data_IF_501244242591
#
_entry.id   IF_501244242591
#
_cell.length_a   1.000
_cell.length_b   1.000
_cell.length_c   1.000
_cell.angle_alpha   90.00
_cell.angle_beta   90.00
_cell.angle_gamma   90.00
#
_symmetry.space_group_name_H-M   'P 1'
#
loop_
_entity.id
_entity.type
_entity.pdbx_description
1 polymer ?
#
# COMPACT_ATOMS: atom_id res chain seq x y z
N UNK A 1 7.17 -74.03 -6.77
CA UNK A 1 5.62 -73.79 -6.90
C UNK A 1 5.42 -72.09 -7.11
N UNK A 2 5.60 -71.65 -7.82
CA UNK A 2 5.52 -69.86 -7.62
C UNK A 2 4.38 -69.55 -8.12
N UNK A 3 3.52 -69.14 -6.86
CA UNK A 3 2.02 -68.96 -6.72
C UNK A 3 1.77 -67.54 -8.03
N UNK A 4 0.61 -68.00 -8.72
CA UNK A 4 0.38 -66.78 -9.98
C UNK A 4 0.62 -65.30 -9.06
N UNK A 5 1.20 -64.52 -9.54
CA UNK A 5 0.67 -63.18 -9.36
C UNK A 5 -0.55 -62.48 -9.71
N UNK A 6 -1.60 -62.30 -8.86
CA UNK A 6 -2.53 -62.53 -9.84
C UNK A 6 -2.37 -61.15 -10.59
N UNK A 7 -3.32 -61.89 -11.58
CA UNK A 7 -3.88 -60.29 -12.63
C UNK A 7 -4.69 -59.47 -12.49
N UNK A 8 -5.05 -59.68 -10.89
CA UNK A 8 -5.82 -58.90 -10.99
C UNK A 8 -5.00 -57.20 -10.19
N UNK A 9 -3.81 -57.74 -9.54
CA UNK A 9 -2.81 -56.72 -9.21
C UNK A 9 -2.22 -55.79 -10.02
N UNK A 10 -1.80 -56.71 -11.67
CA UNK A 10 -0.82 -56.30 -12.60
C UNK A 10 -2.32 -54.98 -13.43
N UNK A 11 -3.44 -55.22 -13.37
CA UNK A 11 -4.37 -54.91 -14.10
C UNK A 11 -4.51 -53.54 -13.24
N UNK A 12 -5.25 -53.40 -12.22
CA UNK A 12 -4.94 -52.14 -11.07
C UNK A 12 -4.01 -50.92 -11.02
N UNK A 13 -2.63 -51.98 -11.14
CA UNK A 13 -1.30 -51.12 -11.43
C UNK A 13 -1.11 -50.19 -13.11
N UNK A 14 -1.74 -51.04 -13.98
CA UNK A 14 -1.67 -50.75 -15.22
C UNK A 14 -2.56 -49.43 -15.25
N UNK A 15 -3.80 -49.83 -14.36
CA UNK A 15 -5.36 -48.84 -14.69
C UNK A 15 -4.51 -47.24 -13.62
N UNK A 16 -3.82 -47.25 -12.79
CA UNK A 16 -3.16 -46.48 -12.09
C UNK A 16 -2.03 -45.71 -13.17
N UNK A 17 -1.38 -46.50 -13.69
CA UNK A 17 -0.52 -45.67 -14.15
C UNK A 17 -1.26 -45.25 -15.98
N UNK A 18 -2.27 -45.65 -15.99
CA UNK A 18 -3.15 -45.14 -17.22
C UNK A 18 -3.56 -43.53 -16.33
N UNK A 19 -4.12 -43.81 -15.44
CA UNK A 19 -5.29 -42.46 -14.89
C UNK A 19 -3.53 -41.13 -14.39
N UNK A 20 -2.75 -41.69 -13.88
CA UNK A 20 -1.64 -41.13 -13.84
C UNK A 20 -1.20 -40.22 -14.87
N UNK A 21 -0.54 -41.34 -15.90
CA UNK A 21 -0.70 -40.14 -17.52
C UNK A 21 -1.26 -39.51 -17.81
N UNK A 22 -2.49 -40.17 -18.02
CA UNK A 22 -3.86 -39.13 -18.44
C UNK A 22 -3.83 -37.72 -17.42
N UNK A 23 -4.26 -38.30 -16.42
CA UNK A 23 -4.23 -36.84 -15.64
C UNK A 23 -2.78 -36.04 -15.48
N UNK A 24 -1.67 -36.13 -15.47
CA UNK A 24 -0.29 -35.45 -15.90
C UNK A 24 -0.03 -34.49 -17.56
N UNK A 25 -1.12 -35.65 -18.52
CA UNK A 25 -1.50 -35.16 -20.25
C UNK A 25 -2.37 -34.27 -19.95
N UNK A 26 -3.30 -34.23 -19.41
CA UNK A 26 -4.65 -33.46 -18.88
C UNK A 26 -4.10 -31.65 -18.40
N UNK A 27 -3.74 -32.42 -17.30
CA UNK A 27 -2.78 -30.94 -16.55
C UNK A 27 -1.29 -29.72 -17.34
N UNK A 28 -0.88 -30.57 -17.97
CA UNK A 28 0.24 -30.08 -18.95
C UNK A 28 -0.78 -29.55 -20.97
N UNK A 29 -1.67 -29.95 -21.30
CA UNK A 29 -2.79 -29.65 -21.93
C UNK A 29 -3.65 -28.37 -21.25
N UNK A 30 -4.11 -28.97 -20.05
CA UNK A 30 -4.75 -26.77 -19.58
C UNK A 30 -4.04 -25.90 -19.26
N UNK A 31 -2.73 -26.47 -19.15
CA UNK A 31 -1.67 -25.15 -18.24
C UNK A 31 -1.32 -24.80 -19.62
N UNK A 32 -0.64 -25.29 -20.63
CA UNK A 32 -0.84 -24.70 -22.39
C UNK A 32 -1.55 -24.37 -22.77
N UNK A 33 -3.39 -24.37 -22.16
CA UNK A 33 -4.60 -23.84 -23.17
C UNK A 33 -4.81 -22.48 -22.41
N UNK A 34 -4.23 -22.27 -20.71
CA UNK A 34 -4.51 -21.11 -20.26
C UNK A 34 -3.16 -20.32 -20.50
N UNK A 35 -2.17 -20.46 -20.93
CA UNK A 35 -1.17 -19.46 -21.14
C UNK A 35 -1.06 -19.12 -22.49
N UNK A 36 -2.28 -19.44 -23.59
CA UNK A 36 -2.32 -19.50 -24.87
C UNK A 36 -3.57 -18.73 -24.73
N UNK A 37 -4.37 -18.74 -23.83
CA UNK A 37 -5.65 -18.17 -23.69
C UNK A 37 -7.09 -18.80 -24.90
N UNK A 38 -7.02 -20.19 -25.01
CA UNK A 38 -7.07 -21.32 -26.04
C UNK A 38 -8.65 -20.91 -26.12
N UNK A 39 -9.08 -20.40 -27.18
CA UNK A 39 -10.42 -20.28 -27.61
C UNK A 39 -11.03 -18.63 -26.61
N UNK A 40 -10.20 -17.99 -25.85
CA UNK A 40 -10.64 -16.60 -24.97
C UNK A 40 -11.14 -17.17 -24.05
N UNK A 41 -11.07 -18.62 -23.73
CA UNK A 41 -11.92 -19.12 -22.67
C UNK A 41 -11.16 -18.72 -21.21
N UNK A 42 -10.04 -18.08 -21.25
CA UNK A 42 -8.95 -17.92 -19.64
C UNK A 42 -8.55 -16.52 -19.31
N UNK A 43 -8.53 -15.75 -20.52
CA UNK A 43 -8.52 -14.15 -20.01
C UNK A 43 -6.97 -14.44 -20.66
N UNK A 44 -6.20 -13.22 -21.26
CA UNK A 44 -5.52 -12.53 -21.10
C UNK A 44 -3.99 -13.22 -20.51
N UNK A 45 -2.84 -13.23 -21.07
CA UNK A 45 -1.40 -13.35 -20.04
C UNK A 45 -0.48 -11.83 -20.16
N UNK A 46 -0.57 -11.46 -19.43
CA UNK A 46 0.70 -9.89 -19.76
C UNK A 46 1.92 -10.41 -20.82
N UNK A 47 1.83 -9.59 -21.60
CA UNK A 47 2.85 -9.31 -22.70
C UNK A 47 4.18 -9.59 -22.30
N UNK A 48 5.04 -9.97 -23.29
CA UNK A 48 6.92 -10.17 -22.66
C UNK A 48 7.11 -8.75 -22.24
N UNK A 49 6.68 -7.47 -23.05
CA UNK A 49 6.92 -6.30 -22.84
C UNK A 49 6.83 -6.17 -21.31
N UNK A 50 5.59 -5.89 -21.01
CA UNK A 50 5.06 -5.95 -19.62
C UNK A 50 6.12 -6.89 -18.68
N UNK A 51 6.00 -7.77 -18.65
CA UNK A 51 6.89 -8.37 -18.27
C UNK A 51 8.44 -8.04 -17.85
N UNK A 52 9.50 -7.60 -18.79
CA UNK A 52 10.41 -6.94 -18.67
C UNK A 52 10.36 -5.66 -18.41
N UNK A 53 9.43 -4.73 -17.99
CA UNK A 53 9.32 -3.43 -17.81
C UNK A 53 7.84 -3.46 -16.76
N UNK A 54 7.42 -4.04 -16.04
CA UNK A 54 6.44 -4.06 -15.40
C UNK A 54 6.44 -2.70 -15.07
N UNK A 55 4.94 -2.16 -14.95
CA UNK A 55 4.83 -0.88 -14.39
C UNK A 55 4.71 -0.44 -13.18
N UNK A 56 5.54 0.06 -12.84
CA UNK A 56 5.53 -0.17 -11.13
C UNK A 56 5.21 1.33 -11.18
N UNK A 57 3.99 1.86 -10.33
CA UNK A 57 3.32 3.06 -10.29
C UNK A 57 3.94 4.07 -9.40
N UNK A 58 4.67 5.10 -9.97
CA UNK A 58 5.97 6.05 -9.64
C UNK A 58 5.10 7.51 -9.08
N UNK A 59 5.73 8.02 -7.88
CA UNK A 59 5.50 9.07 -7.50
C UNK A 59 5.78 9.82 -8.26
N UNK A 60 4.47 11.19 -8.95
CA UNK A 60 5.56 12.30 -9.20
C UNK A 60 6.15 13.08 -8.21
N UNK A 61 7.22 13.52 -8.36
CA UNK A 61 8.19 14.25 -7.18
C UNK A 61 7.92 15.88 -7.62
N UNK A 62 7.52 16.76 -6.93
CA UNK A 62 7.57 18.27 -6.79
C UNK A 62 9.07 18.77 -6.09
N UNK A 63 9.66 19.56 -7.44
CA UNK A 63 10.74 20.06 -6.80
C UNK A 63 11.29 21.46 -7.32
N UNK A 64 12.06 22.09 -5.72
CA UNK A 64 11.99 23.21 -6.35
C UNK A 64 13.36 23.93 -6.59
N UNK A 65 13.67 25.15 -7.51
CA UNK A 65 14.66 25.65 -7.76
C UNK A 65 15.30 25.27 -7.41
N UNK A 66 16.14 24.76 -6.50
CA UNK A 66 17.14 24.93 -5.71
C UNK A 66 17.62 23.28 -5.69
N UNK A 67 16.62 22.58 -6.29
CA UNK A 67 16.64 20.94 -6.58
C UNK A 67 16.36 20.43 -5.45
N UNK A 68 15.99 20.51 -4.30
CA UNK A 68 15.16 19.99 -3.21
C UNK A 68 13.63 19.26 -3.19
N UNK A 69 13.23 18.00 -3.19
CA UNK A 69 11.73 17.89 -3.10
C UNK A 69 10.79 18.55 -2.16
N UNK A 70 10.01 19.34 -2.73
CA UNK A 70 8.87 19.82 -2.02
C UNK A 70 7.37 19.17 -1.72
N UNK A 71 7.38 18.15 -2.05
CA UNK A 71 6.12 17.41 -2.21
C UNK A 71 5.87 16.30 -3.29
N UNK A 72 5.27 15.13 -3.47
CA UNK A 72 4.85 14.39 -4.38
C UNK A 72 3.58 14.10 -4.46
N UNK A 73 3.36 13.85 -5.92
CA UNK A 73 1.54 13.68 -6.42
C UNK A 73 1.79 12.09 -6.85
N UNK A 74 1.20 11.26 -5.84
CA UNK A 74 0.95 9.72 -5.80
C UNK A 74 -0.22 9.11 -5.71
N UNK A 75 -0.72 8.27 -6.17
CA UNK A 75 -1.99 7.38 -5.68
C UNK A 75 -1.51 6.50 -4.79
N UNK A 76 -0.44 5.96 -4.89
CA UNK A 76 0.49 4.82 -3.99
C UNK A 76 1.62 5.54 -3.35
N UNK A 77 1.69 5.57 -2.19
CA UNK A 77 3.12 5.99 -1.77
C UNK A 77 4.00 5.01 -1.91
N UNK A 78 4.90 5.41 -2.52
CA UNK A 78 5.96 4.31 -3.00
C UNK A 78 7.17 5.01 -3.08
N UNK A 79 8.18 4.46 -2.51
CA UNK A 79 9.69 4.81 -2.68
C UNK A 79 10.62 3.32 -3.25
N UNK A 80 10.54 2.84 -4.02
CA UNK A 80 11.03 1.80 -4.64
C UNK A 80 12.54 1.57 -3.51
N UNK A 81 13.13 0.76 -3.92
CA UNK A 81 15.01 0.75 -2.97
C UNK A 81 15.62 -0.46 -4.33
N UNK A 82 16.71 0.04 -4.64
CA UNK A 82 17.88 -1.58 -4.93
C UNK A 82 17.76 -2.21 -3.90
N UNK A 83 18.51 -3.47 -4.40
CA UNK A 83 18.78 -4.92 -3.44
C UNK A 83 19.62 -4.80 -2.72
N UNK A 84 20.80 -4.05 -3.15
CA UNK A 84 21.86 -3.51 -2.08
C UNK A 84 21.70 -2.47 -0.86
N UNK A 85 20.50 -1.61 -1.52
CA UNK A 85 19.80 -0.94 -0.22
C UNK A 85 19.02 -1.93 0.80
N UNK A 86 18.79 -2.98 0.60
CA UNK A 86 18.02 -3.90 1.39
C UNK A 86 18.46 -4.45 2.47
N UNK A 87 18.09 -4.25 3.62
CA UNK A 87 18.41 -4.75 5.08
C UNK A 87 18.60 -6.11 4.91
N UNK A 88 19.90 -6.55 5.06
CA UNK A 88 19.74 -8.44 5.17
C UNK A 88 18.64 -9.07 5.93
N UNK A 89 18.71 -8.21 7.15
CA UNK A 89 17.76 -8.36 7.87
C UNK A 89 16.13 -8.67 7.55
N UNK A 90 15.62 -7.75 6.92
CA UNK A 90 14.88 -7.49 6.06
C UNK A 90 14.65 -9.18 5.03
N UNK A 91 15.59 -9.34 4.25
CA UNK A 91 15.37 -10.05 3.23
C UNK A 91 15.59 -11.59 3.59
N UNK A 92 16.25 -11.46 5.11
CA UNK A 92 16.20 -13.17 5.64
C UNK A 92 15.14 -13.22 6.05
N UNK A 93 14.05 -12.11 6.85
CA UNK A 93 12.84 -12.20 7.48
C UNK A 93 11.73 -12.53 6.48
N UNK A 94 12.13 -11.88 5.31
CA UNK A 94 11.11 -12.22 3.64
C UNK A 94 11.01 -13.79 4.09
N UNK A 95 12.23 -14.48 3.87
CA UNK A 95 12.69 -15.53 3.24
C UNK A 95 12.34 -16.30 4.28
N UNK A 96 12.39 -16.84 5.38
CA UNK A 96 11.82 -17.35 6.65
C UNK A 96 10.60 -17.86 6.81
N UNK A 97 9.99 -16.43 6.39
CA UNK A 97 8.52 -16.43 6.96
C UNK A 97 7.72 -16.76 5.58
N UNK A 98 8.05 -16.22 4.49
CA UNK A 98 7.13 -16.32 3.32
C UNK A 98 7.72 -18.11 2.52
N UNK A 99 8.81 -17.66 2.53
CA UNK A 99 9.31 -18.84 1.48
C UNK A 99 10.46 -19.19 1.76
N UNK A 100 11.07 -20.20 2.89
CA UNK A 100 12.40 -20.38 3.23
C UNK A 100 13.33 -20.70 1.99
N UNK A 101 12.88 -21.38 1.28
CA UNK A 101 13.57 -22.85 -0.33
C UNK A 101 13.32 -21.44 -1.39
N UNK A 102 13.06 -20.37 -0.80
CA UNK A 102 13.35 -18.94 -2.47
C UNK A 102 14.83 -19.24 -3.58
N UNK A 103 15.60 -19.09 -2.99
CA UNK A 103 16.61 -19.76 -3.55
C UNK A 103 16.86 -21.12 -4.54
N UNK A 104 16.26 -22.06 -3.85
CA UNK A 104 16.12 -23.19 -4.48
C UNK A 104 15.44 -24.05 -5.30
N UNK A 105 14.22 -22.94 -5.92
CA UNK A 105 13.31 -23.30 -6.86
C UNK A 105 13.21 -22.05 -8.01
N UNK A 106 12.58 -22.24 -8.98
CA UNK A 106 12.69 -21.38 -10.17
C UNK A 106 11.18 -20.93 -10.23
N UNK A 107 10.37 -20.17 -9.24
CA UNK A 107 9.12 -19.89 -9.41
C UNK A 107 7.93 -20.60 -8.18
N UNK A 108 7.90 -22.27 -8.47
CA UNK A 108 7.24 -23.16 -8.11
C UNK A 108 7.95 -24.18 -6.75
N UNK A 109 7.81 -23.73 -5.76
CA UNK A 109 8.24 -24.88 -4.49
C UNK A 109 7.24 -25.98 -4.85
N UNK A 110 7.75 -27.40 -5.35
CA UNK A 110 6.76 -28.62 -5.65
C UNK A 110 6.52 -29.00 -4.27
N UNK A 111 7.90 -29.18 -3.06
CA UNK A 111 7.57 -29.60 -1.91
C UNK A 111 6.65 -29.09 -0.71
N UNK A 112 6.47 -27.72 -1.17
CA UNK A 112 5.59 -26.83 -0.54
C UNK A 112 4.17 -27.07 -0.88
N UNK A 113 4.11 -27.38 -2.00
CA UNK A 113 3.03 -27.32 -2.60
C UNK A 113 2.24 -28.67 -2.31
N UNK A 114 3.18 -29.63 -2.50
CA UNK A 114 2.96 -31.26 -1.91
C UNK A 114 2.24 -31.49 -0.43
N UNK A 115 3.03 -30.80 0.09
CA UNK A 115 2.73 -30.28 2.03
C UNK A 115 1.42 -29.62 2.06
N UNK A 116 0.96 -28.92 1.30
CA UNK A 116 -0.35 -28.38 1.64
C UNK A 116 -1.09 -29.24 0.64
N UNK A 117 -1.08 -29.95 -0.34
CA UNK A 117 -1.86 -31.24 -0.69
C UNK A 117 -2.30 -32.42 0.49
N UNK A 118 -0.89 -32.60 0.77
CA UNK A 118 -1.14 -34.04 1.89
C UNK A 118 -1.79 -33.32 2.95
N UNK A 119 -1.83 -32.25 3.66
CA UNK A 119 -2.31 -31.06 4.86
C UNK A 119 -3.62 -31.08 4.74
N UNK A 120 -4.11 -31.10 3.64
CA UNK A 120 -5.31 -30.81 3.00
C UNK A 120 -5.87 -29.17 3.74
N UNK A 121 -4.81 -28.44 3.15
CA UNK A 121 -4.53 -26.88 3.67
C UNK A 121 -4.58 -26.37 4.87
N UNK A 122 -4.26 -27.22 6.05
CA UNK A 122 -3.84 -27.04 7.28
C UNK A 122 -2.29 -26.33 7.50
N UNK A 123 -1.37 -26.77 6.81
CA UNK A 123 -0.02 -26.66 7.16
C UNK A 123 0.78 -25.25 6.51
N UNK A 124 0.30 -24.38 6.75
CA UNK A 124 0.11 -22.86 5.61
C UNK A 124 0.56 -22.51 4.94
N UNK A 125 0.62 -21.62 4.12
CA UNK A 125 1.12 -21.24 2.76
C UNK A 125 1.94 -21.94 1.72
N UNK A 126 1.57 -22.40 0.29
CA UNK A 126 2.02 -23.09 -0.36
C UNK A 126 2.62 -21.99 -1.45
N UNK A 127 2.55 -20.53 -1.49
CA UNK A 127 2.99 -19.63 -2.23
C UNK A 127 4.09 -19.14 -2.40
N UNK A 128 4.87 -19.24 -3.08
CA UNK A 128 6.48 -18.73 -3.48
C UNK A 128 6.07 -17.27 -3.41
N UNK A 129 7.35 -16.41 -3.48
CA UNK A 129 7.24 -15.03 -3.09
C UNK A 129 7.97 -14.79 -4.63
N UNK A 130 7.70 -15.49 -5.90
CA UNK A 130 7.81 -15.08 -7.08
C UNK A 130 6.45 -15.40 -7.78
N UNK A 131 5.48 -16.20 -7.00
CA UNK A 131 4.10 -16.01 -7.49
C UNK A 131 3.46 -15.03 -6.59
N UNK A 132 3.48 -14.65 -5.67
CA UNK A 132 2.92 -13.80 -4.73
C UNK A 132 3.00 -11.84 -5.48
N UNK A 133 4.73 -12.07 -6.37
CA UNK A 133 4.87 -10.96 -6.61
C UNK A 133 4.07 -11.32 -8.31
N UNK A 134 3.77 -12.05 -8.71
CA UNK A 134 2.99 -12.47 -9.98
C UNK A 134 1.82 -12.01 -10.24
N UNK A 135 0.91 -11.86 -8.89
CA UNK A 135 0.01 -11.85 -8.38
C UNK A 135 -0.20 -10.44 -8.23
N UNK A 136 0.79 -9.67 -7.31
CA UNK A 136 0.70 -8.29 -7.35
C UNK A 136 1.05 -7.40 -8.18
N UNK A 137 2.33 -7.76 -9.11
CA UNK A 137 2.26 -6.90 -10.73
C UNK A 137 1.01 -6.96 -11.82
N UNK A 138 0.62 -8.39 -11.42
CA UNK A 138 -0.45 -8.05 -12.66
C UNK A 138 -1.92 -8.25 -12.17
N UNK A 139 -2.11 -8.04 -11.31
CA UNK A 139 -3.42 -7.94 -10.29
C UNK A 139 -4.40 -9.25 -10.72
N UNK A 140 -3.89 -10.43 -10.70
CA UNK A 140 -4.19 -11.61 -10.96
C UNK A 140 -5.55 -11.88 -10.57
N UNK A 141 -5.91 -11.31 -9.38
CA UNK A 141 -7.17 -11.32 -8.08
C UNK A 141 -8.02 -10.42 -7.91
N UNK A 142 -7.54 -9.03 -8.42
CA UNK A 142 -8.07 -7.66 -8.19
C UNK A 142 -9.14 -7.62 -9.28
N UNK A 143 -10.07 -6.98 -8.51
CA UNK A 143 -10.93 -6.22 -9.82
C UNK A 143 -11.00 -5.03 -9.18
N UNK A 144 -10.03 -4.21 -9.16
CA UNK A 144 -9.92 -2.93 -8.88
C UNK A 144 -9.09 -2.22 -10.41
N UNK A 145 -9.04 -3.01 -10.95
CA UNK A 145 -8.74 -2.32 -12.68
C UNK A 145 -10.01 -2.66 -13.90
N UNK A 146 -10.91 -2.57 -13.28
CA UNK A 146 -12.02 -3.40 -13.89
C UNK A 146 -12.23 -5.21 -14.54
N UNK A 147 -13.45 -5.00 -15.26
CA UNK A 147 -13.81 -6.58 -15.68
C UNK A 147 -13.14 -6.00 -17.18
N UNK A 148 -13.09 -5.22 -17.51
CA UNK A 148 -12.05 -4.56 -19.27
C UNK A 148 -10.82 -5.27 -19.20
N UNK A 149 -9.73 -5.97 -18.14
CA UNK A 149 -8.77 -6.05 -18.12
C UNK A 149 -8.47 -7.17 -18.86
N UNK A 150 -7.66 -6.99 -20.07
CA UNK A 150 -7.70 -8.58 -20.46
C UNK A 150 -7.27 -9.81 -20.06
N UNK A 151 -6.91 -10.02 -19.01
CA UNK A 151 -6.57 -10.92 -17.61
C UNK A 151 -7.60 -11.86 -17.54
N UNK A 152 -8.96 -10.70 -16.93
CA UNK A 152 -10.01 -11.49 -16.87
C UNK A 152 -11.29 -11.64 -17.62
N UNK A 153 -11.23 -10.77 -19.52
CA UNK A 153 -11.76 -11.37 -20.28
C UNK A 153 -12.76 -12.39 -20.86
N UNK A 154 -11.63 -13.71 -20.28
CA UNK A 154 -12.07 -14.76 -20.48
C UNK A 154 -13.24 -15.45 -20.23
N UNK A 155 -13.80 -16.54 -20.70
CA UNK A 155 -15.51 -16.66 -20.75
C UNK A 155 -15.21 -17.40 -18.88
N UNK A 156 -14.28 -18.13 -19.08
CA UNK A 156 -14.09 -19.15 -18.01
C UNK A 156 -14.09 -18.53 -16.18
N UNK A 157 -13.27 -17.04 -17.00
CA UNK A 157 -13.62 -16.09 -15.55
C UNK A 157 -14.37 -15.66 -14.86
N UNK A 158 -15.29 -15.74 -15.32
CA UNK A 158 -16.36 -15.34 -14.88
C UNK A 158 -17.91 -16.57 -13.99
N UNK A 159 -16.71 -17.75 -14.01
CA UNK A 159 -17.08 -18.64 -13.16
C UNK A 159 -16.65 -18.74 -11.75
N UNK A 160 -17.54 -18.32 -10.33
CA UNK A 160 -16.57 -17.90 -9.03
C UNK A 160 -15.50 -18.45 -9.02
N UNK A 161 -15.83 -20.12 -9.06
CA UNK A 161 -14.82 -21.40 -8.52
C UNK A 161 -13.74 -21.34 -9.52
N UNK A 162 -13.83 -21.26 -10.65
CA UNK A 162 -13.17 -21.87 -12.16
C UNK A 162 -11.71 -20.56 -11.87
N UNK A 163 -12.72 -18.96 -11.87
CA UNK A 163 -11.93 -17.60 -11.83
C UNK A 163 -10.35 -18.12 -10.90
N UNK A 164 -10.16 -18.84 -9.37
CA UNK A 164 -9.55 -18.42 -8.46
C UNK A 164 -7.99 -19.83 -8.89
N UNK A 165 -9.10 -20.78 -9.83
CA UNK A 165 -8.31 -21.99 -10.39
C UNK A 165 -7.35 -21.34 -11.43
N UNK A 166 -8.16 -20.87 -12.15
CA UNK A 166 -7.62 -20.06 -13.55
C UNK A 166 -6.25 -18.83 -13.15
N UNK A 167 -7.04 -17.75 -12.24
CA UNK A 167 -5.63 -17.05 -11.51
C UNK A 167 -4.19 -17.80 -11.18
N UNK A 168 -4.62 -18.87 -9.98
CA UNK A 168 -3.38 -19.84 -9.54
C UNK A 168 -2.33 -19.95 -10.41
N UNK A 169 -3.29 -20.45 -11.81
CA UNK A 169 -2.44 -20.92 -12.72
C UNK A 169 -1.69 -19.73 -13.64
N UNK A 170 -2.23 -19.11 -14.03
CA UNK A 170 -1.41 -17.95 -14.24
C UNK A 170 -0.39 -16.98 -13.21
N UNK A 171 -0.16 -17.09 -12.15
CA UNK A 171 0.41 -16.88 -11.14
C UNK A 171 1.63 -17.68 -11.22
N UNK A 172 1.74 -19.02 -11.68
CA UNK A 172 2.32 -20.16 -11.75
C UNK A 172 3.21 -19.66 -12.67
N UNK A 173 2.35 -19.68 -13.86
CA UNK A 173 2.99 -19.46 -15.38
C UNK A 173 4.11 -18.41 -15.15
N UNK A 174 3.62 -16.88 -14.45
CA UNK A 174 3.96 -15.70 -14.43
C UNK A 174 5.31 -15.69 -13.72
N UNK A 175 5.21 -16.50 -12.34
CA UNK A 175 6.14 -16.57 -11.72
C UNK A 175 7.52 -17.63 -11.90
N UNK A 176 7.32 -18.34 -12.65
CA UNK A 176 8.68 -19.40 -14.00
C UNK A 176 8.82 -17.75 -14.91
N UNK A 177 8.03 -17.40 -15.72
CA UNK A 177 8.59 -16.40 -16.61
C UNK A 177 9.38 -15.09 -15.65
N UNK A 178 9.02 -15.07 -14.62
CA UNK A 178 10.13 -14.04 -14.11
C UNK A 178 11.03 -14.80 -13.43
N UNK A 179 11.28 -15.43 -13.19
CA UNK A 179 12.11 -16.62 -12.60
C UNK A 179 13.16 -16.67 -13.73
N UNK A 180 13.21 -16.77 -15.04
CA UNK A 180 14.02 -16.69 -16.25
C UNK A 180 14.44 -15.44 -16.67
N UNK A 181 13.63 -14.47 -16.30
CA UNK A 181 14.02 -12.99 -16.92
C UNK A 181 15.01 -12.33 -15.63
N UNK A 182 14.83 -12.32 -14.51
CA UNK A 182 15.21 -11.27 -13.01
C UNK A 182 16.29 -12.70 -12.24
N UNK A 183 17.03 -11.63 -11.42
CA UNK A 183 17.59 -12.73 -10.51
C UNK A 183 16.85 -12.87 -9.31
N UNK A 184 17.55 -13.81 -8.46
CA UNK A 184 16.72 -13.51 -7.15
C UNK A 184 16.41 -12.65 -6.09
N UNK A 185 17.71 -11.52 -6.40
CA UNK A 185 17.67 -10.11 -5.98
C UNK A 185 16.70 -9.38 -6.28
N UNK A 186 16.95 -9.48 -7.50
CA UNK A 186 15.93 -8.53 -8.33
C UNK A 186 14.35 -8.79 -7.81
N UNK A 187 14.05 -10.20 -7.69
CA UNK A 187 12.67 -10.47 -7.36
C UNK A 187 12.39 -10.63 -6.00
N UNK A 188 13.50 -10.18 -5.10
CA UNK A 188 13.70 -9.89 -3.62
C UNK A 188 12.72 -8.52 -3.94
N UNK A 189 14.26 -7.42 -4.56
CA UNK A 189 13.87 -6.39 -4.35
C UNK A 189 12.56 -5.47 -4.70
N UNK A 190 12.23 -6.52 -6.10
CA UNK A 190 10.43 -6.01 -6.66
C UNK A 190 9.45 -6.31 -5.88
N UNK A 191 9.63 -7.33 -5.04
CA UNK A 191 8.52 -8.33 -4.12
C UNK A 191 8.18 -6.85 -3.01
N UNK A 192 9.60 -6.83 -2.16
CA UNK A 192 9.72 -5.77 -1.24
C UNK A 192 8.77 -4.36 -1.67
N UNK A 193 9.28 -3.79 -2.62
CA UNK A 193 8.23 -2.64 -3.80
C UNK A 193 7.19 -2.91 -4.09
N UNK A 194 6.81 -3.47 -4.11
CA UNK A 194 5.49 -3.90 -4.89
C UNK A 194 4.53 -4.21 -3.46
N UNK A 195 4.92 -4.78 -2.62
CA UNK A 195 3.75 -5.32 -1.76
C UNK A 195 3.21 -4.07 -0.76
N UNK A 196 1.83 -4.20 -0.53
CA UNK A 196 1.34 -3.25 0.77
C UNK A 196 1.51 -3.47 2.33
N UNK A 197 2.03 -2.89 2.96
CA UNK A 197 1.77 -2.79 4.57
C UNK A 197 0.67 -2.28 5.01
N UNK A 198 -0.44 -1.99 4.68
CA UNK A 198 -1.69 -1.04 4.61
C UNK A 198 -1.51 0.05 5.01
N UNK A 199 -2.49 1.10 5.56
CA UNK A 199 -2.14 2.72 5.69
C UNK A 199 -1.43 3.48 4.58
N UNK A 200 -1.58 2.70 3.29
CA UNK A 200 -1.15 3.66 2.37
C UNK A 200 0.12 3.45 1.93
N UNK A 201 0.75 2.47 2.97
CA UNK A 201 2.55 2.04 2.62
C UNK A 201 2.58 0.79 1.62
N UNK A 202 2.90 1.37 0.40
CA UNK A 202 2.99 0.60 -0.35
C UNK A 202 4.65 0.61 -0.43
N UNK A 203 5.31 -0.72 -0.94
CA UNK A 203 6.64 -1.32 -0.51
C UNK A 203 7.18 -0.62 1.06
N UNK A 204 8.54 -1.59 1.12
CA UNK A 204 9.18 -1.16 2.37
C UNK A 204 9.58 -0.25 2.78
N UNK A 205 10.28 0.66 2.18
CA UNK A 205 10.96 1.72 2.25
C UNK A 205 9.93 2.51 3.21
N UNK A 206 8.36 2.63 2.72
CA UNK A 206 7.30 3.89 2.76
C UNK A 206 6.85 3.02 3.88
N UNK A 207 6.74 1.61 4.37
CA UNK A 207 6.38 0.90 5.16
C UNK A 207 7.72 1.50 6.25
N UNK A 208 8.50 0.79 6.49
CA UNK A 208 9.74 1.50 7.13
C UNK A 208 9.54 3.09 7.85
N UNK A 209 9.71 4.02 7.14
CA UNK A 209 9.23 4.91 7.32
C UNK A 209 7.94 5.51 7.92
N UNK A 210 6.77 4.97 7.46
CA UNK A 210 5.41 5.04 8.09
C UNK A 210 5.20 4.89 9.48
N UNK A 211 5.91 3.21 9.75
CA UNK A 211 5.40 2.62 11.08
C UNK A 211 6.68 2.75 12.12
N UNK A 212 7.93 3.01 12.00
CA UNK A 212 9.27 2.76 12.70
C UNK A 212 9.08 4.47 12.37
N UNK A 213 10.13 5.10 11.58
CA UNK A 213 10.27 6.49 11.16
C UNK A 213 11.74 6.23 10.59
N UNK A 214 12.24 5.33 10.09
CA UNK A 214 13.45 4.42 9.47
C UNK A 214 13.66 4.18 8.29
N UNK A 215 15.01 4.14 8.13
CA UNK A 215 15.31 3.58 6.74
C UNK A 215 15.33 2.32 6.61
N UNK A 216 15.25 2.02 5.46
CA UNK A 216 15.22 0.34 5.13
C UNK A 216 16.32 -0.32 5.80
N UNK A 217 17.51 0.48 5.56
CA UNK A 217 19.20 -0.30 6.33
C UNK A 217 18.80 -0.27 8.11
N UNK A 218 18.21 0.36 8.37
CA UNK A 218 18.17 0.86 9.84
C UNK A 218 17.17 -0.01 10.67
N UNK A 219 16.68 -0.93 10.13
CA UNK A 219 15.50 -2.13 10.61
C UNK A 219 16.12 -2.88 11.71
N UNK A 220 15.95 -3.30 12.78
CA UNK A 220 15.81 -4.28 13.78
C UNK A 220 14.92 -5.24 13.30
N UNK A 221 15.79 -6.75 14.00
CA UNK A 221 15.01 -7.95 13.84
C UNK A 221 12.85 -7.90 14.38
N UNK A 222 13.14 -7.12 15.52
CA UNK A 222 11.64 -6.68 15.96
C UNK A 222 10.51 -6.15 14.88
N UNK A 223 11.42 -4.98 14.28
CA UNK A 223 10.67 -4.20 13.36
C UNK A 223 10.41 -4.94 11.81
N UNK A 224 11.67 -5.33 11.24
CA UNK A 224 11.27 -6.65 10.29
C UNK A 224 10.50 -7.48 10.38
N UNK A 225 10.19 -8.15 11.41
CA UNK A 225 8.94 -9.38 11.82
C UNK A 225 8.10 -8.46 11.97
N UNK A 226 7.78 -7.71 12.35
CA UNK A 226 6.60 -6.96 12.09
C UNK A 226 6.20 -6.64 11.07
N UNK A 227 6.81 -5.59 10.21
CA UNK A 227 6.36 -5.35 8.67
C UNK A 227 6.25 -6.70 7.90
N UNK A 228 7.16 -7.71 7.68
CA UNK A 228 7.06 -8.77 7.30
C UNK A 228 6.05 -9.43 7.64
N UNK A 229 5.35 -9.80 8.86
CA UNK A 229 3.95 -10.19 9.60
C UNK A 229 2.88 -9.92 9.26
N UNK A 230 2.96 -8.49 8.78
CA UNK A 230 1.83 -7.73 8.28
C UNK A 230 1.35 -7.96 6.75
N UNK A 231 2.33 -8.67 5.80
CA UNK A 231 2.03 -9.31 4.75
C UNK A 231 0.69 -10.20 4.62
N UNK A 232 0.62 -11.08 5.75
CA UNK A 232 -0.46 -11.70 5.58
C UNK A 232 -1.55 -10.99 5.57
N UNK A 233 -1.70 -10.37 6.03
CA UNK A 233 -3.36 -9.38 6.30
C UNK A 233 -2.76 -8.03 7.05
N UNK A 234 -2.64 -7.13 6.19
CA UNK A 234 -2.37 -5.87 6.66
C UNK A 234 -3.09 -5.18 7.88
N UNK A 235 -4.68 -5.63 7.39
CA UNK A 235 -5.43 -5.05 7.98
C UNK A 235 -5.94 -5.74 9.39
N UNK A 236 -5.90 -7.12 9.21
CA UNK A 236 -5.74 -7.69 10.60
C UNK A 236 -5.00 -7.81 11.82
N UNK A 237 -3.54 -7.45 10.65
CA UNK A 237 -2.42 -7.17 12.19
C UNK A 237 -2.13 -5.64 12.13
N UNK A 238 -3.19 -4.60 11.59
CA UNK A 238 -2.58 -3.14 12.03
C UNK A 238 -2.32 -3.05 13.27
N UNK A 239 -0.87 -2.55 13.87
CA UNK A 239 -0.25 -2.54 14.78
C UNK A 239 -1.05 -1.15 15.36
N UNK A 240 -1.48 -0.58 14.89
CA UNK A 240 -2.39 0.68 15.80
C UNK A 240 -3.56 0.61 15.99
N UNK A 241 -4.55 -0.75 15.31
CA UNK A 241 -5.72 -0.58 16.34
C UNK A 241 -5.55 -1.51 16.09
N UNK A 242 -4.86 -2.67 16.67
CA UNK A 242 -4.73 -4.64 16.99
C UNK A 242 -3.57 -5.05 17.42
N UNK A 243 -2.67 -3.84 18.30
CA UNK A 243 -1.38 -4.24 18.64
C UNK A 243 -1.40 -5.71 19.19
N UNK A 244 -1.88 -5.97 20.40
CA UNK A 244 -1.72 -7.63 20.79
C UNK A 244 -1.68 -8.91 19.29
N UNK A 245 -2.40 -8.65 18.53
CA UNK A 245 -2.57 -9.51 17.22
C UNK A 245 -1.50 -9.25 16.61
N UNK A 246 -0.61 -7.88 16.33
CA UNK A 246 0.35 -8.23 15.29
C UNK A 246 1.83 -8.54 16.21
N UNK A 247 1.55 -7.88 17.60
CA UNK A 247 2.62 -8.72 18.46
C UNK A 247 2.62 -10.04 18.61
N UNK A 248 1.69 -10.68 18.81
CA UNK A 248 1.43 -12.36 18.42
C UNK A 248 2.19 -12.74 16.46
N UNK A 249 1.73 -12.04 15.91
CA UNK A 249 2.62 -12.33 14.96
C UNK A 249 3.77 -12.50 14.38
N UNK A 250 4.19 -10.97 14.91
CA UNK A 250 5.79 -10.66 14.73
C UNK A 250 6.27 -11.68 15.88
N UNK A 251 5.74 -12.10 16.92
CA UNK A 251 6.56 -13.13 17.62
C UNK A 251 6.86 -14.72 17.06
N UNK A 252 5.35 -15.10 16.29
CA UNK A 252 5.81 -15.92 15.17
C UNK A 252 6.85 -16.04 13.96
N UNK A 253 6.88 -14.88 13.58
CA UNK A 253 7.75 -14.38 12.73
C UNK A 253 9.39 -14.59 13.12
N UNK A 254 9.43 -14.30 14.39
CA UNK A 254 10.85 -14.24 15.48
C UNK A 254 11.21 -16.11 15.41
N UNK A 255 9.79 -16.29 15.46
CA UNK A 255 9.77 -18.19 15.98
C UNK A 255 10.47 -18.90 14.82
N UNK A 256 9.71 -18.02 13.55
CA UNK A 256 10.71 -18.48 12.02
C UNK A 256 12.19 -18.53 11.93
N UNK A 257 12.31 -17.15 11.97
CA UNK A 257 13.54 -16.89 11.96
C UNK A 257 14.95 -17.82 12.79
N UNK A 258 13.91 -18.17 14.14
CA UNK A 258 15.13 -18.77 14.97
C UNK A 258 14.73 -20.34 14.29
N UNK A 259 13.78 -20.83 13.65
CA UNK A 259 13.81 -22.15 13.04
C UNK A 259 14.71 -22.17 11.85
N UNK A 260 15.09 -21.04 10.71
CA UNK A 260 15.79 -21.26 9.86
C UNK A 260 17.08 -20.81 10.16
N UNK A 261 17.37 -20.65 11.33
CA UNK A 261 19.14 -20.15 11.96
C UNK A 261 19.39 -18.95 11.72
N UNK A 262 18.37 -17.78 11.10
CA UNK A 262 18.79 -17.02 11.35
C UNK A 262 19.04 -15.70 12.40
N UNK A 263 18.76 -16.41 13.47
CA UNK A 263 18.56 -16.16 14.79
C UNK A 263 19.03 -17.56 15.53
N UNK A 264 19.30 -16.97 17.09
CA UNK A 264 19.54 -18.30 18.31
C UNK A 264 18.18 -18.15 19.05
N UNK A 265 17.63 -19.30 19.29
CA UNK A 265 16.31 -19.64 20.18
C UNK A 265 16.47 -18.27 21.31
N UNK A 266 17.47 -18.82 22.02
CA UNK A 266 17.41 -17.12 22.99
C UNK A 266 17.46 -16.14 22.42
N UNK A 267 17.56 -15.74 21.16
CA UNK A 267 17.87 -13.92 20.66
C UNK A 267 16.26 -13.86 20.27
N UNK A 268 15.81 -15.02 19.64
CA UNK A 268 14.36 -14.90 19.51
C UNK A 268 13.60 -14.72 20.87
N UNK A 269 13.72 -15.80 21.79
CA UNK A 269 12.83 -15.29 22.99
C UNK A 269 12.84 -13.98 23.55
N UNK A 270 13.92 -13.55 23.64
CA UNK A 270 14.35 -12.13 23.76
C UNK A 270 14.08 -11.21 23.41
N UNK A 271 13.81 -11.01 22.21
CA UNK A 271 13.59 -10.09 21.26
C UNK A 271 11.69 -10.00 21.32
N UNK A 272 11.00 -11.46 21.75
CA UNK A 272 9.86 -11.56 22.05
C UNK A 272 9.10 -10.47 22.57
N UNK A 273 9.90 -10.41 23.98
CA UNK A 273 9.16 -9.89 25.23
C UNK A 273 9.64 -8.08 24.92
N UNK A 274 9.89 -8.00 23.79
CA UNK A 274 10.08 -6.50 23.53
C UNK A 274 8.58 -5.99 22.96
N UNK A 275 7.97 -4.57 23.28
CA UNK A 275 7.49 -4.02 22.90
C UNK A 275 7.17 -3.55 21.28
N UNK A 276 6.13 -3.12 20.70
CA UNK A 276 6.24 -3.18 19.33
C UNK A 276 7.01 -1.76 19.07
N UNK A 277 7.50 -0.79 19.47
CA UNK A 277 8.29 0.53 19.71
C UNK A 277 7.55 1.33 18.26
N UNK A 278 6.28 1.49 18.17
CA UNK A 278 5.86 2.12 17.07
C UNK A 278 5.94 4.02 17.28
N UNK A 279 6.94 4.26 16.01
CA UNK A 279 6.82 5.87 15.86
C UNK A 279 6.15 5.80 14.79
N UNK A 280 4.87 5.60 14.76
CA UNK A 280 3.76 5.64 13.30
C UNK A 280 3.15 7.59 12.94
N UNK A 281 3.68 7.42 11.91
CA UNK A 281 3.69 8.80 10.99
C UNK A 281 3.41 8.25 9.42
N UNK A 282 2.42 8.86 9.32
CA UNK A 282 1.79 8.48 7.73
C UNK A 282 2.03 9.61 6.95
N UNK A 283 2.97 9.73 5.69
CA UNK A 283 3.08 10.65 4.79
C UNK A 283 2.03 10.36 3.83
N UNK A 284 1.26 12.00 3.50
CA UNK A 284 0.35 11.45 3.20
C UNK A 284 0.36 13.13 1.69
N UNK A 285 -0.36 13.00 1.09
CA UNK A 285 -0.04 14.26 -0.21
C UNK A 285 0.17 15.77 0.60
N UNK A 286 -0.36 15.75 1.46
CA UNK A 286 -0.36 17.13 2.35
C UNK A 286 0.94 17.08 3.13
N UNK A 287 1.88 15.99 3.57
CA UNK A 287 2.99 15.93 4.01
C UNK A 287 4.26 16.66 3.38
N UNK A 288 5.30 17.73 4.03
CA UNK A 288 5.97 18.16 3.16
C UNK A 288 5.93 19.80 3.39
N UNK A 289 6.69 20.80 2.41
CA UNK A 289 6.49 22.30 2.02
C UNK A 289 5.75 22.41 1.39
N UNK A 290 4.49 23.82 1.58
CA UNK A 290 3.97 24.22 0.86
C UNK A 290 2.89 23.54 0.06
N UNK A 291 1.70 22.78 1.34
CA UNK A 291 0.87 21.75 0.64
C UNK A 291 -0.59 22.86 0.15
N UNK A 292 -0.44 24.09 0.38
CA UNK A 292 -1.54 24.50 -0.40
C UNK A 292 -1.20 24.83 -2.05
N UNK A 293 0.58 25.28 -1.71
CA UNK A 293 0.75 25.79 -3.33
C UNK A 293 0.63 24.41 -4.24
N UNK A 294 1.14 23.18 -3.68
CA UNK A 294 0.60 21.96 -4.34
C UNK A 294 -0.44 21.60 -5.17
N UNK A 295 -1.54 22.01 -4.15
CA UNK A 295 -2.77 21.74 -4.55
C UNK A 295 -3.55 22.67 -5.69
N UNK A 296 -2.85 23.70 -5.23
CA UNK A 296 -3.15 25.10 -6.20
C UNK A 296 -2.66 24.75 -7.78
N UNK A 297 -1.25 24.40 -7.84
CA UNK A 297 -0.79 24.08 -9.26
C UNK A 297 -1.01 22.76 -9.67
N UNK A 298 -1.82 21.62 -8.71
CA UNK A 298 -2.52 20.26 -9.22
C UNK A 298 -2.95 20.60 -10.54
N UNK A 299 -4.11 21.16 -10.28
CA UNK A 299 -4.85 21.53 -11.79
C UNK A 299 -4.14 22.16 -13.09
N UNK A 300 -3.06 23.07 -12.75
CA UNK A 300 -2.65 23.99 -14.13
C UNK A 300 -2.05 22.09 -14.21
N UNK A 301 -0.71 21.55 -13.93
CA UNK A 301 -0.19 20.16 -14.02
C UNK A 301 -0.67 19.00 -14.90
N UNK A 302 -2.06 19.15 -14.44
CA UNK A 302 -3.06 18.68 -14.86
C UNK A 302 -3.26 18.93 -16.25
N UNK A 303 -4.22 20.26 -16.44
CA UNK A 303 -4.20 20.82 -17.62
C UNK A 303 -2.60 20.58 -18.93
N UNK A 304 -1.61 20.65 -18.23
CA UNK A 304 -0.11 20.25 -19.07
C UNK A 304 -0.67 19.09 -19.61
N UNK A 305 -0.88 18.17 -18.99
CA UNK A 305 -0.35 16.69 -18.62
C UNK A 305 -1.71 16.52 -19.64
N UNK A 306 -2.75 16.73 -19.50
CA UNK A 306 -3.80 16.69 -20.75
C UNK A 306 -3.84 17.10 -22.24
N UNK A 307 -3.08 18.07 -22.09
CA UNK A 307 -2.32 18.73 -23.51
C UNK A 307 -1.41 17.78 -24.48
N UNK A 308 -0.36 17.42 -22.91
CA UNK A 308 0.91 16.75 -24.04
C UNK A 308 0.44 15.33 -24.64
N UNK A 309 -1.10 15.08 -23.60
CA UNK A 309 -1.38 13.46 -23.90
C UNK A 309 -2.53 13.38 -25.38
N UNK A 310 -2.57 14.49 -25.77
CA UNK A 310 -3.43 14.21 -27.06
C UNK A 310 -2.64 13.78 -28.43
N UNK A 311 -1.54 14.06 -28.51
CA UNK A 311 -0.48 13.37 -29.36
C UNK A 311 0.33 12.71 -29.15
N UNK A 312 -0.30 11.88 -27.81
CA UNK A 312 0.33 10.47 -27.07
C UNK A 312 -0.68 9.38 -27.78
N UNK A 313 -0.31 7.91 -28.36
CA UNK A 313 -0.53 6.59 -28.37
C UNK A 313 -1.44 6.40 -26.56
N UNK A 314 -2.22 6.07 -26.29
CA UNK A 314 -2.92 5.17 -25.10
C UNK A 314 -2.44 4.41 -23.94
N UNK A 315 -1.40 3.62 -24.51
CA UNK A 315 -0.22 2.77 -24.17
C UNK A 315 1.30 4.11 -23.26
N UNK A 316 1.16 5.23 -24.01
CA UNK A 316 2.17 6.26 -23.85
C UNK A 316 1.67 7.52 -23.26
N UNK A 317 0.51 7.44 -22.45
CA UNK A 317 -0.04 8.52 -21.98
C UNK A 317 0.52 8.98 -20.81
N UNK A 318 0.52 10.24 -19.96
CA UNK A 318 1.39 10.36 -19.00
C UNK A 318 -0.18 10.57 -18.02
N UNK A 319 -0.07 10.12 -16.44
CA UNK A 319 -0.45 10.72 -15.46
C UNK A 319 0.62 10.89 -14.38
N UNK A 320 -0.20 12.04 -13.75
CA UNK A 320 0.45 12.65 -12.83
C UNK A 320 0.88 11.60 -11.39
N UNK A 321 0.22 11.11 -11.05
CA UNK A 321 0.23 10.17 -10.01
C UNK A 321 1.03 8.73 -10.45
N UNK A 322 1.03 8.65 -11.79
CA UNK A 322 1.88 7.11 -11.76
C UNK A 322 3.19 7.18 -12.56
N UNK A 323 3.13 7.65 -13.50
CA UNK A 323 4.48 8.28 -14.16
C UNK A 323 5.61 8.56 -13.79
N UNK A 324 5.83 8.74 -12.86
CA UNK A 324 7.42 8.97 -12.04
C UNK A 324 7.46 10.26 -12.52
N UNK A 325 6.91 11.53 -12.82
CA UNK A 325 7.20 12.97 -13.60
C UNK A 325 8.50 13.68 -12.24
N UNK A 326 9.16 14.38 -12.70
CA UNK A 326 9.89 15.34 -12.32
C UNK A 326 9.46 17.02 -12.57
N UNK A 327 9.05 17.64 -11.51
CA UNK A 327 8.43 18.94 -11.99
C UNK A 327 8.80 19.74 -11.08
N UNK A 328 9.27 20.57 -12.09
CA UNK A 328 10.69 21.79 -11.84
C UNK A 328 9.19 22.84 -11.27
N UNK A 329 9.95 23.44 -10.02
CA UNK A 329 8.65 24.75 -10.00
C UNK A 329 9.73 26.08 -10.18
N UNK A 330 9.27 26.90 -10.08
CA UNK A 330 10.16 28.39 -9.81
C UNK A 330 10.66 28.79 -7.66
N UNK A 331 9.82 28.00 -7.29
CA UNK A 331 10.10 27.93 -5.87
C UNK A 331 11.50 27.82 -4.95
N UNK A 332 11.52 28.60 -4.47
CA UNK A 332 13.42 28.47 -3.38
C UNK A 332 12.59 27.68 -1.89
N UNK A 333 13.33 26.80 -2.08
CA UNK A 333 12.80 25.67 -0.86
C UNK A 333 13.17 26.19 0.75
N UNK A 334 14.51 27.46 0.72
CA UNK A 334 14.82 28.19 1.99
C UNK A 334 14.14 29.53 2.28
N UNK A 335 13.45 30.15 0.96
CA UNK A 335 12.35 30.76 1.40
C UNK A 335 11.08 30.64 1.98
N UNK A 336 11.27 29.47 0.82
CA UNK A 336 9.50 28.63 2.02
C UNK A 336 9.69 28.20 3.37
N UNK A 337 10.67 27.78 3.69
CA UNK A 337 11.18 27.44 5.08
C UNK A 337 11.25 28.76 6.26
N UNK A 338 11.81 29.56 5.56
CA UNK A 338 11.83 31.12 6.05
C UNK A 338 10.51 31.28 6.41
N UNK A 339 9.48 31.40 5.35
CA UNK A 339 8.28 32.08 5.67
C UNK A 339 7.16 31.12 6.71
N UNK A 340 7.73 29.85 6.48
CA UNK A 340 6.91 28.45 7.17
C UNK A 340 7.13 29.02 8.98
N UNK A 341 9.10 29.30 9.19
CA UNK A 341 9.39 29.54 10.74
C UNK A 341 8.31 30.80 11.19
N UNK A 342 8.37 31.99 9.90
CA UNK A 342 7.72 33.19 10.68
C UNK A 342 6.86 32.97 11.13
N UNK A 343 5.76 32.21 10.00
CA UNK A 343 4.35 32.18 9.89
C UNK A 343 3.76 31.02 11.35
N UNK A 344 5.11 30.09 11.57
CA UNK A 344 4.74 29.12 12.95
C UNK A 344 4.90 30.23 14.01
N UNK A 345 5.87 31.17 14.15
CA UNK A 345 6.76 31.68 15.37
C UNK A 345 5.30 33.10 15.38
N UNK A 346 5.17 33.54 14.55
CA UNK A 346 4.05 34.69 14.67
C UNK A 346 3.05 34.44 14.99
N UNK A 347 1.99 33.39 14.50
CA UNK A 347 0.56 32.60 14.37
C UNK A 347 0.13 32.36 16.49
N UNK A 348 1.33 31.43 16.84
CA UNK A 348 1.42 31.69 18.16
C UNK A 348 0.95 32.44 18.53
N UNK A 349 1.05 33.80 18.92
CA UNK A 349 0.92 34.56 19.63
C UNK A 349 -0.58 35.34 18.93
N UNK A 350 -0.93 35.21 17.53
CA UNK A 350 -1.85 36.05 16.65
C UNK A 350 -3.32 34.63 17.44
N UNK A 351 -3.15 33.60 17.62
CA UNK A 351 -3.70 32.31 18.11
C UNK A 351 -4.30 32.66 19.24
N UNK A 352 -3.30 33.06 20.43
CA UNK A 352 -3.82 33.31 21.56
C UNK A 352 -5.21 34.39 21.73
N UNK A 353 -4.03 35.66 21.26
CA UNK A 353 -4.79 36.79 21.51
C UNK A 353 -6.43 36.58 20.96
N UNK A 354 -6.41 36.03 19.32
CA UNK A 354 -7.54 35.65 18.92
C UNK A 354 -8.57 34.86 20.28
N UNK A 355 -8.49 33.61 20.75
CA UNK A 355 -8.73 33.24 21.30
C UNK A 355 -9.48 34.18 22.92
N UNK A 356 -8.52 34.49 23.18
CA UNK A 356 -9.09 35.55 24.30
C UNK A 356 -10.02 36.32 23.62
N UNK A 357 -9.86 37.47 22.64
CA UNK A 357 -10.55 37.92 21.81
C UNK A 357 -12.27 37.46 22.10
N UNK A 358 -12.44 36.10 21.70
CA UNK A 358 -12.94 35.01 21.46
C UNK A 358 -14.06 34.24 22.38
N UNK A 359 -13.56 34.32 23.94
CA UNK A 359 -13.63 33.64 24.75
C UNK A 359 -15.23 34.01 25.08
N UNK A 360 -15.53 32.66 25.58
CA UNK A 360 -16.95 32.74 25.54
C UNK A 360 -17.91 33.25 24.16
N UNK A 361 -17.63 33.53 23.24
CA UNK A 361 -18.24 33.29 22.08
C UNK A 361 -17.55 33.08 21.20
N UNK A 362 -18.77 32.76 19.64
CA UNK A 362 -18.25 32.10 18.53
C UNK A 362 -18.08 32.95 17.15
N UNK A 363 -16.85 32.90 16.91
CA UNK A 363 -15.86 33.88 15.38
C UNK A 363 -16.70 33.95 14.36
N UNK A 364 -17.55 32.75 13.92
CA UNK A 364 -18.61 32.55 12.98
C UNK A 364 -19.99 33.61 13.49
N UNK A 365 -19.41 35.19 12.93
CA UNK A 365 -20.93 36.47 12.76
C UNK A 365 -21.14 36.99 11.77
N UNK A 366 -21.95 37.62 11.27
CA UNK A 366 -22.64 38.18 10.58
C UNK A 366 -21.74 39.69 11.05
N UNK A 367 -21.75 41.02 9.74
CA UNK A 367 -21.41 42.22 10.40
C UNK A 367 -22.02 43.10 11.24
N UNK A 368 -23.01 42.52 12.28
CA UNK A 368 -23.81 42.72 12.96
C UNK A 368 -23.55 42.45 14.10
N UNK A 369 -22.65 41.66 14.22
CA UNK A 369 -21.90 40.69 15.57
C UNK A 369 -23.05 39.75 15.82
N UNK A 370 -23.30 38.89 14.97
CA UNK A 370 -24.71 37.83 15.50
C UNK A 370 -24.37 37.05 15.14
N UNK A 371 -24.29 35.59 15.78
CA UNK A 371 -24.04 34.67 15.70
C UNK A 371 -24.68 33.93 14.17
N UNK A 372 -23.99 33.23 13.30
CA UNK A 372 -23.94 32.56 11.97
C UNK A 372 -25.06 31.32 12.14
N UNK A 373 -26.35 31.31 12.73
CA UNK A 373 -27.25 30.12 13.11
C UNK A 373 -26.88 28.76 11.96
N UNK A 374 -26.39 27.54 12.61
CA UNK A 374 -25.94 26.74 11.04
C UNK A 374 -25.04 26.23 10.71
N UNK A 375 -24.04 27.80 10.69
CA UNK A 375 -22.41 27.58 10.34
C UNK A 375 -22.09 26.13 10.26
N UNK A 376 -22.05 25.71 11.19
CA UNK A 376 -20.95 24.23 11.78
C UNK A 376 -21.88 23.37 11.17
N UNK A 377 -22.85 23.11 11.58
CA UNK A 377 -23.64 22.30 11.03
C UNK A 377 -23.28 22.22 9.44
N UNK A 378 -23.52 22.84 8.47
CA UNK A 378 -23.78 23.50 6.64
C UNK A 378 -21.54 23.29 6.53
N UNK A 379 -21.05 23.02 7.62
CA UNK A 379 -19.85 22.90 7.54
C UNK A 379 -19.61 21.79 7.40
N UNK A 380 -20.45 20.93 8.46
CA UNK A 380 -20.33 19.18 8.66
C UNK A 380 -20.73 18.29 7.72
N UNK A 381 -21.87 18.65 7.22
CA UNK A 381 -22.54 18.43 5.79
C UNK A 381 -21.51 18.41 4.41
N UNK A 382 -20.51 19.27 4.28
CA UNK A 382 -19.46 19.11 3.26
C UNK A 382 -18.53 17.91 3.48
N UNK A 383 -18.36 17.58 4.61
CA UNK A 383 -17.09 16.76 4.81
C UNK A 383 -17.35 15.77 3.92
N UNK A 384 -16.71 14.49 4.02
CA UNK A 384 -16.50 13.27 3.23
C UNK A 384 -17.33 12.25 4.40
N UNK A 385 -17.03 12.90 5.71
CA UNK A 385 -17.49 11.41 7.27
C UNK A 385 -18.59 11.81 7.64
N UNK A 386 -19.49 12.91 6.88
CA UNK A 386 -20.57 13.32 6.66
C UNK A 386 -21.52 12.26 5.89
N UNK A 387 -20.65 12.06 4.57
CA UNK A 387 -21.38 11.48 3.44
C UNK A 387 -21.70 9.86 3.52
N UNK A 388 -20.20 9.45 4.12
CA UNK A 388 -19.95 7.92 4.29
C UNK A 388 -20.84 7.67 5.82
N UNK A 389 -21.23 8.19 6.56
CA UNK A 389 -22.32 8.04 7.56
C UNK A 389 -23.27 7.92 7.01
N UNK A 390 -23.99 8.74 6.30
CA UNK A 390 -25.41 9.11 5.13
C UNK A 390 -25.26 7.93 4.59
N UNK A 391 -24.43 7.37 3.79
CA UNK A 391 -24.72 5.95 3.09
C UNK A 391 -24.61 5.03 4.23
N UNK A 392 -23.54 5.05 4.96
CA UNK A 392 -23.57 3.47 5.80
C UNK A 392 -25.36 3.61 6.86
N UNK A 393 -25.57 4.84 7.10
CA UNK A 393 -26.75 4.56 7.71
C UNK A 393 -28.84 4.64 7.10
N UNK A 394 -27.98 4.53 5.85
CA UNK A 394 -29.48 4.93 4.97
C UNK A 394 -29.95 5.75 4.82
N UNK A 395 -29.37 7.41 4.71
CA UNK A 395 -29.76 8.72 4.74
C UNK A 395 -30.57 8.97 6.35
N UNK A 396 -30.68 8.40 7.31
CA UNK A 396 -31.09 8.22 8.38
C UNK A 396 -30.14 9.74 9.13
N UNK A 397 -30.62 11.07 8.84
CA UNK A 397 -30.18 11.96 9.10
C UNK A 397 -29.93 11.94 10.81
N UNK A 398 -31.01 11.88 11.70
CA UNK A 398 -30.93 11.72 12.73
C UNK A 398 -29.74 11.00 13.34
N UNK A 399 -30.06 9.96 13.04
CA UNK A 399 -28.37 8.80 13.87
C UNK A 399 -26.68 9.52 12.98
N UNK A 400 -27.00 9.99 12.42
CA UNK A 400 -25.93 10.80 11.45
C UNK A 400 -25.23 12.10 12.61
N UNK A 401 -26.37 12.36 12.84
CA UNK A 401 -26.15 13.84 13.86
C UNK A 401 -25.59 12.99 15.29
N UNK A 402 -26.35 11.95 15.78
CA UNK A 402 -25.79 11.33 16.98
C UNK A 402 -24.47 10.42 17.02
N UNK A 403 -24.16 9.83 15.89
CA UNK A 403 -22.74 9.60 16.00
C UNK A 403 -21.17 11.20 15.85
N UNK A 404 -21.96 11.70 15.05
CA UNK A 404 -21.04 12.68 14.98
C UNK A 404 -20.89 13.69 16.46
N UNK A 405 -21.60 13.54 17.28
CA UNK A 405 -21.53 14.38 18.42
C UNK A 405 -20.84 13.41 19.40
N UNK A 406 -20.79 12.04 19.02
CA UNK A 406 -19.61 10.86 19.89
C UNK A 406 -18.27 11.04 20.03
N UNK A 407 -18.02 11.52 21.53
CA UNK A 407 -16.63 11.44 21.30
C UNK A 407 -15.44 10.35 20.82
N UNK A 408 -14.61 10.86 19.80
CA UNK A 408 -13.12 9.69 19.80
C UNK A 408 -12.02 10.32 20.02
N UNK A 409 -10.72 9.38 19.98
CA UNK A 409 -9.58 9.94 19.96
C UNK A 409 -9.23 10.35 19.45
N UNK A 410 -8.60 11.85 18.62
CA UNK A 410 -8.01 11.72 17.85
C UNK A 410 -6.70 13.10 17.92
N UNK A 411 -6.22 13.33 17.20
CA UNK A 411 -4.85 14.48 17.35
C UNK A 411 -5.59 15.29 16.52
N UNK A 412 -4.77 16.58 17.33
CA UNK A 412 -5.43 18.10 16.19
C UNK A 412 -4.13 18.65 16.07
N UNK A 413 -4.67 19.93 15.45
CA UNK A 413 -3.38 20.55 14.80
C UNK A 413 -3.35 21.69 16.30
N UNK A 414 -2.04 22.36 16.20
CA UNK A 414 -1.81 23.47 16.97
C UNK A 414 -0.91 24.24 16.75
N UNK A 415 -0.61 25.70 16.88
CA UNK A 415 0.75 25.96 16.63
C UNK A 415 1.82 26.01 17.44
N UNK A 416 1.02 25.67 18.55
CA UNK A 416 2.11 24.63 19.98
C UNK A 416 2.63 23.52 19.58
N UNK A 417 2.08 22.88 18.13
CA UNK A 417 2.45 21.34 18.21
C UNK A 417 1.12 20.68 18.31
N UNK A 418 1.40 19.59 17.60
CA UNK A 418 -0.01 18.26 17.77
C UNK A 418 -0.46 18.12 19.02
N UNK A 419 -2.10 18.09 19.12
CA UNK A 419 -2.33 17.60 20.63
C UNK A 419 -2.99 16.14 20.83
N UNK A 420 -2.85 15.66 21.10
CA UNK A 420 -4.06 14.22 21.48
C UNK A 420 -5.19 14.47 22.42
N UNK A 421 -6.05 14.15 22.06
CA UNK A 421 -7.45 14.59 22.75
C UNK A 421 -8.59 13.61 21.80
N UNK A 422 -9.51 14.06 23.23
CA UNK A 422 -10.84 13.04 22.39
C UNK A 422 -11.93 14.05 22.67
N UNK A 423 -12.40 14.68 21.14
CA UNK A 423 -13.19 15.36 20.86
C UNK A 423 -14.36 14.29 20.21
N UNK A 424 -15.44 15.01 20.33
CA UNK A 424 -16.67 14.52 19.30
C UNK A 424 -16.04 15.57 17.55
N UNK A 425 -16.37 14.45 16.36
CA UNK A 425 -16.41 15.25 14.97
C UNK A 425 -17.05 16.42 15.27
N UNK A 426 -17.81 16.81 16.05
CA UNK A 426 -18.51 18.16 15.37
C UNK A 426 -17.98 19.07 16.03
N UNK A 427 -17.20 19.07 17.09
CA UNK A 427 -16.32 19.34 18.33
C UNK A 427 -15.01 19.73 17.90
N UNK A 428 -14.34 19.31 17.08
CA UNK A 428 -13.00 19.27 16.20
C UNK A 428 -13.24 19.77 14.99
N UNK A 429 -14.92 20.05 14.08
CA UNK A 429 -15.54 20.71 13.19
C UNK A 429 -14.73 22.23 13.91
N UNK A 430 -16.07 22.40 15.54
CA UNK A 430 -15.38 23.84 16.02
C UNK A 430 -14.17 24.40 16.22
N UNK A 431 -13.67 23.36 16.45
CA UNK A 431 -11.87 23.60 17.03
C UNK A 431 -10.77 23.89 15.44
N UNK A 432 -11.50 23.45 14.39
CA UNK A 432 -10.40 24.24 13.36
C UNK A 432 -11.21 24.97 12.74
N UNK A 433 -12.38 25.36 12.79
CA UNK A 433 -12.84 26.92 12.56
C UNK A 433 -12.45 27.72 13.61
N UNK A 434 -11.88 28.00 14.42
CA UNK A 434 -11.29 28.72 15.33
C UNK A 434 -9.74 29.28 15.09
N UNK A 435 -9.12 28.09 14.38
CA UNK A 435 -7.82 27.97 13.85
C UNK A 435 -7.84 29.32 12.62
N UNK A 436 -6.90 29.93 12.83
CA UNK A 436 -6.43 31.63 11.79
C UNK A 436 -5.70 31.01 11.15
N UNK A 437 -5.60 30.91 10.07
CA UNK A 437 -5.28 30.84 8.67
C UNK A 437 -4.58 32.07 7.81
N UNK A 438 -3.26 31.61 7.54
CA UNK A 438 -2.34 33.09 6.70
C UNK A 438 -1.84 33.04 5.19
N UNK A 439 -1.81 33.47 4.49
CA UNK A 439 -1.34 33.15 2.98
C UNK A 439 -0.60 34.47 3.11
N UNK A 440 0.75 33.91 2.66
CA UNK A 440 1.85 34.36 1.89
C UNK A 440 2.84 34.04 1.04
N UNK A 441 3.16 34.68 -0.18
CA UNK A 441 3.14 34.64 -1.39
C UNK A 441 4.38 35.82 -1.45
N UNK A 442 5.53 35.55 -2.06
CA UNK A 442 6.67 36.33 -2.50
C UNK A 442 6.81 35.80 -4.29
N UNK A 443 7.14 37.02 -4.65
CA UNK A 443 7.43 36.93 -6.34
C UNK A 443 8.32 37.86 -6.68
N UNK A 444 9.08 36.89 -7.79
CA UNK A 444 10.57 37.98 -8.61
C UNK A 444 9.04 39.29 -9.59
N UNK A 445 10.12 40.28 -8.96
CA UNK A 445 9.45 41.93 -9.65
C UNK A 445 9.75 41.29 -11.11
N UNK A 446 10.92 40.98 -11.60
CA UNK A 446 11.44 40.99 -12.60
C UNK A 446 10.85 40.14 -14.17
N UNK A 447 10.47 38.89 -13.20
CA UNK A 447 9.68 37.56 -14.49
C UNK A 447 8.25 37.48 -13.87
N UNK A 448 8.04 37.61 -12.80
CA UNK A 448 6.96 37.29 -12.18
C UNK A 448 6.46 35.88 -11.57
N UNK A 449 7.83 35.44 -11.44
CA UNK A 449 8.08 33.73 -10.41
C UNK A 449 7.70 34.11 -9.47
N UNK A 450 6.91 33.15 -8.49
CA UNK A 450 6.59 32.55 -7.40
C UNK A 450 7.48 32.20 -6.66
N UNK A 451 8.95 32.45 -5.39
CA UNK A 451 9.61 32.19 -4.80
C UNK A 451 9.25 31.47 -3.66
#
# INVERSE_FOLDING_TARGET
MMEPIKESKLNKITLAYKVFGGTFLFAILFITAVNYNFLWLFGGMPSLQELENPKSQEASLLISEDGEEIGKYFRENRNPVEFEELSPILVNTLMATEDARFISHSGIDVRSMARVLFSFGTSGGGSTISQQLAKNLFHTRSLEYGEDDPIYMGLLMKVGGLKTAIAKIKEWILAIKLERRYTKQEILAMYLNEVSFGNNAYGIQVACRTYFQKNVQTVTYPEAATLIGLLQNPSLYDPRIRPERTLARRNTVLGQLAKYEYLTEEDAEKMKADPLNLHYKVENQNTGAAPYLRESIRKEILGIIQEINQDRPEDQQLNLYTSGLRIHTTIDSRMQKYAQDAVQEHMKAEQIAFNQHWAGRNPWVNEKMQELKGFISSAMKRTQRYRDLMEAYNNDEMRVWEELKRPIKMTVFSYHGDIDTTLSPLDSMRYYKRILNVGMMSMDPTNGHVK
#
